data_IF_884580696882
#
_entry.id   IF_884580696882
#
_cell.length_a   1.000
_cell.length_b   1.000
_cell.length_c   1.000
_cell.angle_alpha   90.00
_cell.angle_beta   90.00
_cell.angle_gamma   90.00
#
_symmetry.space_group_name_H-M   'P 1'
#
loop_
_entity.id
_entity.type
_entity.pdbx_description
1 polymer ?
#
# COMPACT_ATOMS: atom_id res chain seq x y z
N UNK A 1 -45.06 -32.27 -20.98
CA UNK A 1 -43.85 -32.97 -20.89
C UNK A 1 -42.80 -33.09 -20.06
N UNK A 2 -43.53 -33.43 -18.49
CA UNK A 2 -42.29 -33.11 -17.34
C UNK A 2 -41.11 -34.00 -17.29
N UNK A 3 -39.93 -33.81 -17.64
CA UNK A 3 -38.64 -34.42 -17.46
C UNK A 3 -38.23 -34.52 -15.62
N UNK A 4 -38.10 -35.37 -14.97
CA UNK A 4 -37.54 -35.70 -13.99
C UNK A 4 -36.25 -36.03 -13.57
N UNK A 5 -35.27 -35.03 -13.40
CA UNK A 5 -33.85 -35.16 -13.35
C UNK A 5 -33.70 -35.80 -11.79
N UNK A 6 -33.07 -37.03 -11.71
CA UNK A 6 -32.89 -37.48 -10.37
C UNK A 6 -31.36 -37.44 -10.32
N UNK A 7 -30.46 -36.53 -9.31
CA UNK A 7 -29.30 -36.57 -9.24
C UNK A 7 -29.15 -37.56 -7.98
N UNK A 8 -27.69 -38.73 -8.10
CA UNK A 8 -26.97 -39.72 -7.51
C UNK A 8 -26.39 -38.43 -5.84
N UNK A 9 -26.70 -38.93 -4.97
CA UNK A 9 -26.05 -38.11 -3.82
C UNK A 9 -24.95 -39.21 -3.11
N UNK A 10 -23.48 -38.56 -3.63
CA UNK A 10 -22.00 -39.37 -3.34
C UNK A 10 -21.95 -38.84 -2.09
N UNK A 11 -22.24 -39.81 -1.09
CA UNK A 11 -21.18 -39.85 0.61
C UNK A 11 -19.75 -39.51 0.16
N UNK A 12 -19.18 -38.95 0.81
CA UNK A 12 -17.45 -38.69 0.87
C UNK A 12 -17.46 -39.00 2.28
N UNK A 13 -16.96 -40.27 2.77
CA UNK A 13 -16.43 -40.55 3.97
C UNK A 13 -15.31 -40.02 4.49
N UNK A 14 -14.81 -38.91 5.03
CA UNK A 14 -13.81 -38.64 5.87
C UNK A 14 -12.87 -39.47 7.04
N UNK A 15 -12.59 -40.04 6.60
CA UNK A 15 -11.40 -41.28 7.95
C UNK A 15 -10.73 -40.08 8.72
N UNK A 16 -10.80 -39.93 9.73
CA UNK A 16 -10.24 -38.56 10.43
C UNK A 16 -9.04 -39.91 11.18
N UNK A 17 -7.50 -39.29 11.06
CA UNK A 17 -6.16 -40.06 11.42
C UNK A 17 -6.14 -38.91 12.54
N UNK A 18 -6.58 -39.74 14.06
CA UNK A 18 -6.13 -39.47 15.28
C UNK A 18 -4.82 -40.00 15.58
N UNK A 19 -3.39 -39.00 15.46
CA UNK A 19 -2.23 -39.37 16.12
C UNK A 19 -1.58 -38.89 17.43
N UNK A 20 -1.95 -39.57 18.62
CA UNK A 20 -1.97 -39.55 19.41
C UNK A 20 -0.02 -39.42 19.91
N UNK A 21 0.36 -38.58 20.20
CA UNK A 21 2.11 -38.83 20.89
C UNK A 21 2.10 -39.03 22.43
N UNK A 22 2.36 -40.20 22.69
CA UNK A 22 2.39 -39.90 24.41
C UNK A 22 3.62 -38.92 24.61
N UNK A 23 3.50 -38.59 25.61
CA UNK A 23 4.56 -37.88 27.03
C UNK A 23 5.45 -38.57 27.25
N UNK A 24 7.01 -38.36 27.15
CA UNK A 24 7.99 -38.80 27.78
C UNK A 24 8.55 -37.00 28.39
N UNK A 25 8.59 -37.25 29.71
CA UNK A 25 9.17 -36.35 30.27
C UNK A 25 10.68 -36.79 30.71
N UNK A 26 11.31 -36.09 30.63
CA UNK A 26 12.73 -36.32 31.42
C UNK A 26 13.82 -34.96 30.90
N UNK A 27 14.25 -34.42 32.14
CA UNK A 27 15.10 -33.29 32.58
C UNK A 27 16.38 -33.49 32.35
N UNK A 28 17.22 -32.39 31.56
CA UNK A 28 18.47 -31.59 31.72
C UNK A 28 19.00 -30.57 31.71
N UNK A 29 19.17 -29.72 32.54
CA UNK A 29 20.52 -28.92 32.32
C UNK A 29 20.51 -28.30 31.23
N UNK A 30 20.22 -26.11 31.72
CA UNK A 30 20.76 -25.36 31.30
C UNK A 30 21.30 -25.17 29.83
N UNK A 31 20.87 -24.87 29.06
CA UNK A 31 21.44 -23.81 27.97
C UNK A 31 20.74 -22.11 28.11
N UNK A 32 21.40 -21.20 27.94
CA UNK A 32 21.36 -19.78 27.96
C UNK A 32 19.78 -20.04 26.83
N UNK A 33 18.66 -19.31 27.06
CA UNK A 33 17.53 -18.95 26.29
C UNK A 33 17.80 -17.88 25.67
N UNK A 34 18.42 -18.17 24.29
CA UNK A 34 18.68 -17.05 23.29
C UNK A 34 17.35 -16.43 23.06
N UNK A 35 16.71 -15.73 23.53
CA UNK A 35 15.56 -14.93 22.88
C UNK A 35 15.96 -14.41 21.65
N UNK A 36 15.88 -15.04 20.84
CA UNK A 36 16.09 -14.61 19.21
C UNK A 36 14.78 -13.95 19.17
N UNK A 37 14.81 -12.23 19.03
CA UNK A 37 13.65 -11.41 18.87
C UNK A 37 13.71 -11.52 17.52
N UNK A 38 13.36 -12.84 16.62
CA UNK A 38 13.01 -12.86 15.25
C UNK A 38 12.02 -11.48 15.09
N UNK A 39 12.17 -10.45 14.32
CA UNK A 39 11.23 -9.27 14.06
C UNK A 39 10.24 -10.50 13.46
N UNK A 40 9.03 -10.23 13.33
CA UNK A 40 8.00 -10.53 12.64
C UNK A 40 7.73 -9.88 11.70
N UNK A 41 8.00 -10.46 10.61
CA UNK A 41 7.30 -9.96 9.22
C UNK A 41 6.25 -9.68 9.29
N UNK A 42 5.55 -8.30 9.26
CA UNK A 42 4.49 -8.08 8.93
C UNK A 42 3.97 -7.19 10.05
N UNK A 43 5.00 -7.29 11.45
CA UNK A 43 4.46 -6.13 12.79
C UNK A 43 4.75 -4.92 12.78
N UNK A 44 4.88 -3.99 11.43
CA UNK A 44 5.45 -3.08 10.89
C UNK A 44 4.55 -2.07 10.45
N UNK A 45 3.28 -2.22 11.53
CA UNK A 45 2.04 -1.74 11.17
C UNK A 45 2.18 -0.48 11.31
N UNK A 46 1.37 0.39 10.78
CA UNK A 46 1.31 2.15 10.98
C UNK A 46 0.27 2.10 11.75
N UNK A 47 -0.41 3.82 12.15
CA UNK A 47 -1.51 4.16 13.38
C UNK A 47 -3.10 3.67 12.26
N UNK A 48 -2.90 3.39 10.93
CA UNK A 48 -4.18 2.96 10.50
C UNK A 48 -4.12 1.61 9.63
N UNK A 49 -2.98 0.94 10.21
CA UNK A 49 -2.75 -0.40 10.09
C UNK A 49 -2.49 -1.44 9.02
N UNK A 50 -1.93 -0.62 8.26
CA UNK A 50 -0.92 -0.42 6.79
C UNK A 50 0.49 -1.20 7.20
N UNK A 51 0.52 -2.29 6.36
CA UNK A 51 1.89 -2.76 6.41
C UNK A 51 2.88 -2.25 5.48
N UNK A 52 4.12 -1.12 6.47
CA UNK A 52 5.26 -0.48 5.58
C UNK A 52 6.32 -2.03 4.56
N UNK A 53 6.86 -2.74 5.38
CA UNK A 53 7.42 -3.51 4.64
C UNK A 53 6.71 -4.35 3.46
N UNK A 54 5.30 -4.80 3.54
CA UNK A 54 4.55 -5.09 2.37
C UNK A 54 4.50 -3.77 1.02
N UNK A 55 4.97 -2.86 1.04
CA UNK A 55 4.54 -1.51 0.56
C UNK A 55 3.83 -0.89 0.79
N UNK A 56 2.76 -1.14 1.64
CA UNK A 56 1.47 -0.68 2.05
C UNK A 56 1.77 1.07 2.73
N UNK A 57 1.01 2.13 2.43
CA UNK A 57 0.66 3.35 2.98
C UNK A 57 -0.61 3.88 2.68
N UNK A 58 -1.02 4.81 3.96
CA UNK A 58 -2.27 5.19 4.14
C UNK A 58 -2.59 5.85 2.82
N UNK A 59 -3.58 6.14 2.39
CA UNK A 59 -4.06 7.41 1.82
C UNK A 59 -5.50 7.96 2.25
N UNK A 60 -4.97 9.13 2.60
CA UNK A 60 -6.16 9.78 3.08
C UNK A 60 -7.18 10.10 2.24
N UNK A 61 -7.11 10.30 0.57
CA UNK A 61 -7.79 10.57 -0.34
C UNK A 61 -8.60 9.27 -0.27
N UNK A 62 -8.20 8.29 -0.36
CA UNK A 62 -9.19 6.97 -0.72
C UNK A 62 -9.43 6.16 0.50
N UNK A 63 -9.14 6.86 1.91
CA UNK A 63 -9.34 5.93 3.08
C UNK A 63 -9.09 4.58 3.19
N UNK A 64 -8.47 4.38 2.29
CA UNK A 64 -7.63 2.85 2.40
C UNK A 64 -5.97 2.68 2.90
N UNK A 65 -5.22 1.50 2.34
CA UNK A 65 -3.90 1.28 2.83
C UNK A 65 -3.71 0.77 0.88
N UNK A 66 -3.00 2.04 0.43
CA UNK A 66 -2.61 1.52 -1.10
C UNK A 66 -0.98 1.50 -1.22
N UNK A 67 -1.16 0.62 -2.28
CA UNK A 67 0.41 0.36 -3.03
C UNK A 67 0.82 1.27 -3.54
N UNK A 68 1.59 2.53 -3.48
CA UNK A 68 1.41 3.97 -4.22
C UNK A 68 2.20 4.01 -5.37
N UNK A 69 2.93 2.68 -5.77
CA UNK A 69 3.73 2.46 -6.99
C UNK A 69 2.88 1.62 -8.26
N UNK A 70 1.47 1.31 -7.74
CA UNK A 70 0.97 0.61 -8.72
C UNK A 70 -0.37 1.60 -9.10
N UNK A 71 -0.71 2.48 -7.94
CA UNK A 71 -2.18 3.09 -8.46
C UNK A 71 -1.64 4.77 -8.51
N UNK A 72 -0.55 4.49 -8.27
CA UNK A 72 -0.05 6.51 -8.60
C UNK A 72 0.45 6.70 -9.88
N UNK A 73 0.37 7.65 -10.06
CA UNK A 73 1.09 8.65 -11.56
C UNK A 73 2.52 8.95 -11.10
N UNK A 74 3.21 8.30 -11.41
CA UNK A 74 4.61 8.49 -10.60
C UNK A 74 5.24 9.49 -11.83
N UNK A 75 6.19 10.70 -10.87
CA UNK A 75 6.37 12.28 -11.11
C UNK A 75 8.37 12.02 -10.73
N UNK A 76 9.15 12.21 -11.85
CA UNK A 76 10.61 12.00 -11.83
C UNK A 76 10.80 14.27 -11.69
N UNK A 77 12.01 14.26 -11.04
CA UNK A 77 12.40 15.10 -10.15
C UNK A 77 12.97 16.13 -11.79
N UNK A 78 12.69 17.38 -12.17
CA UNK A 78 13.00 17.69 -13.42
C UNK A 78 15.07 17.94 -13.72
N UNK A 79 15.26 18.15 -12.41
CA UNK A 79 16.70 18.48 -11.63
C UNK A 79 17.26 17.26 -10.88
N UNK A 80 17.91 16.67 -12.02
CA UNK A 80 19.03 15.25 -11.45
C UNK A 80 20.02 16.12 -11.09
N UNK A 81 20.43 15.70 -9.58
CA UNK A 81 21.44 15.85 -9.24
C UNK A 81 22.27 15.07 -9.48
N UNK A 82 23.99 14.77 -9.93
CA UNK A 82 24.39 13.52 -9.80
C UNK A 82 24.89 13.62 -8.07
N UNK A 83 24.82 12.35 -8.21
CA UNK A 83 25.13 11.44 -6.84
C UNK A 83 24.06 11.94 -5.88
N UNK A 84 23.25 11.96 -6.17
CA UNK A 84 21.62 11.99 -5.05
C UNK A 84 20.92 10.97 -5.73
N UNK A 85 20.12 10.25 -5.15
CA UNK A 85 19.10 9.67 -4.81
C UNK A 85 18.04 10.27 -5.48
N UNK A 86 17.72 9.66 -6.86
CA UNK A 86 16.15 10.15 -7.45
C UNK A 86 15.11 9.93 -6.66
N UNK A 87 14.44 11.26 -5.82
CA UNK A 87 13.12 10.58 -5.31
C UNK A 87 11.88 10.73 -6.22
N UNK A 88 11.10 9.88 -6.73
CA UNK A 88 9.93 10.60 -7.98
C UNK A 88 8.92 11.11 -6.58
N UNK A 89 7.83 11.53 -7.27
CA UNK A 89 6.25 11.72 -6.43
C UNK A 89 5.30 11.02 -6.91
N UNK A 90 4.53 10.52 -6.45
CA UNK A 90 3.08 10.15 -7.04
C UNK A 90 2.42 10.72 -6.52
N UNK A 91 1.05 10.99 -7.65
CA UNK A 91 0.04 11.55 -7.40
C UNK A 91 -1.24 10.47 -7.34
N UNK A 92 -1.86 10.37 -6.72
CA UNK A 92 -2.58 9.72 -6.88
C UNK A 92 -4.47 10.13 -6.66
N UNK A 93 -5.11 9.59 -7.19
CA UNK A 93 -6.85 9.67 -7.75
C UNK A 93 -7.71 8.89 -6.65
N UNK A 94 -8.74 8.98 -6.79
CA UNK A 94 -9.68 8.52 -5.92
C UNK A 94 -11.00 7.90 -6.83
N UNK A 95 -11.07 6.46 -7.00
CA UNK A 95 -11.50 5.84 -7.98
C UNK A 95 -13.08 6.14 -7.86
N UNK A 96 -13.24 6.67 -9.45
CA UNK A 96 -14.52 7.48 -9.94
C UNK A 96 -15.11 8.64 -9.23
N UNK A 97 -13.76 9.10 -8.72
CA UNK A 97 -14.30 10.79 -8.50
C UNK A 97 -12.33 11.49 -8.54
N UNK A 98 -12.49 12.85 -9.68
CA UNK A 98 -11.60 13.39 -10.50
C UNK A 98 -11.65 14.37 -9.49
N UNK A 99 -12.16 15.12 -8.84
CA UNK A 99 -12.56 15.69 -7.89
C UNK A 99 -11.07 17.05 -7.14
N UNK A 100 -10.32 15.80 -6.75
CA UNK A 100 -8.90 15.90 -5.92
C UNK A 100 -7.81 14.81 -6.57
N UNK A 101 -6.59 15.05 -5.83
CA UNK A 101 -5.82 14.37 -5.91
C UNK A 101 -4.34 14.48 -4.82
N UNK A 102 -4.75 12.80 -4.46
CA UNK A 102 -2.97 12.93 -2.95
C UNK A 102 -1.78 12.71 -3.35
N UNK A 103 -0.64 13.81 -3.04
CA UNK A 103 0.51 13.77 -3.98
C UNK A 103 1.15 12.89 -2.14
N UNK A 104 1.76 12.03 -2.89
CA UNK A 104 2.76 11.06 -2.06
C UNK A 104 4.05 11.65 -2.45
N UNK A 105 4.51 12.92 -1.54
CA UNK A 105 5.89 13.41 -1.60
C UNK A 105 6.82 13.37 -0.07
N UNK A 106 7.87 12.92 -0.04
CA UNK A 106 8.86 13.08 0.40
C UNK A 106 9.46 14.57 1.29
N UNK A 107 9.88 14.23 2.67
CA UNK A 107 9.57 15.74 3.55
C UNK A 107 8.56 16.51 3.59
N UNK A 108 7.32 15.77 3.67
CA UNK A 108 5.76 16.45 3.97
C UNK A 108 5.44 15.63 5.30
N UNK A 109 4.96 16.04 6.46
CA UNK A 109 4.35 15.01 7.68
C UNK A 109 3.64 14.79 7.06
N UNK A 110 2.34 15.15 6.66
CA UNK A 110 1.75 15.06 5.78
C UNK A 110 1.22 14.74 4.50
N UNK A 111 0.65 13.70 3.72
CA UNK A 111 0.80 13.86 2.06
C UNK A 111 -0.42 14.86 1.52
N UNK A 112 -0.02 16.10 0.61
CA UNK A 112 -0.82 17.16 0.24
C UNK A 112 -2.06 16.65 -0.57
N UNK A 113 -3.05 16.98 -0.13
CA UNK A 113 -4.67 16.77 -0.97
C UNK A 113 -5.03 18.16 -1.74
N UNK A 114 -5.03 18.09 -3.10
CA UNK A 114 -5.09 19.31 -3.91
C UNK A 114 -6.07 19.09 -4.74
N UNK A 115 -6.76 20.24 -4.83
CA UNK A 115 -8.49 20.35 -5.04
C UNK A 115 -8.26 20.70 -7.06
N UNK A 116 -9.25 20.22 -7.68
CA UNK A 116 -9.60 20.81 -8.89
C UNK A 116 -10.23 21.91 -9.01
N UNK A 117 -9.58 22.72 -10.00
CA UNK A 117 -9.72 24.14 -10.41
C UNK A 117 -10.41 23.98 -11.79
N UNK A 118 -10.82 25.14 -11.85
CA UNK A 118 -11.79 25.83 -13.10
C UNK A 118 -11.19 25.35 -14.13
N UNK A 119 -9.66 25.20 -14.44
CA UNK A 119 -8.85 24.75 -15.81
C UNK A 119 -8.44 23.56 -15.89
N UNK A 120 -8.99 22.84 -15.09
CA UNK A 120 -8.16 21.26 -14.92
C UNK A 120 -7.40 21.04 -14.24
N UNK A 121 -6.15 22.01 -13.94
CA UNK A 121 -5.53 21.89 -12.67
C UNK A 121 -5.72 21.44 -11.39
N UNK A 122 -4.62 20.91 -10.72
CA UNK A 122 -5.12 20.82 -9.28
C UNK A 122 -4.31 21.72 -8.16
N UNK A 123 -4.67 21.93 -7.31
CA UNK A 123 -4.05 23.19 -6.16
C UNK A 123 -4.35 22.63 -4.55
N UNK A 124 -3.17 22.97 -4.06
CA UNK A 124 -2.98 22.94 -2.91
C UNK A 124 -2.10 23.53 -1.88
N UNK A 125 -2.10 24.20 -1.29
CA UNK A 125 -0.53 24.95 -0.91
C UNK A 125 -0.03 25.62 -2.00
N UNK A 126 1.22 24.94 -1.54
CA UNK A 126 2.28 25.45 -2.43
C UNK A 126 2.56 24.45 -4.38
N UNK A 127 1.26 23.67 -3.68
CA UNK A 127 1.68 22.88 -5.12
C UNK A 127 0.69 23.04 -6.07
N UNK A 128 0.47 22.72 -7.42
CA UNK A 128 -0.09 22.89 -8.23
C UNK A 128 0.06 21.84 -9.28
N UNK A 129 -0.19 20.48 -9.50
CA UNK A 129 -0.34 19.51 -10.53
C UNK A 129 -1.47 19.64 -11.73
N UNK A 130 -0.51 19.52 -12.56
CA UNK A 130 -1.61 19.93 -13.76
C UNK A 130 -1.44 18.23 -14.69
N UNK A 131 -2.22 17.58 -15.28
CA UNK A 131 -2.71 16.03 -15.04
C UNK A 131 -2.82 16.01 -17.21
N UNK A 132 -2.71 16.97 -17.61
CA UNK A 132 -2.38 17.20 -19.29
C UNK A 132 -0.81 17.04 -19.22
N UNK A 133 0.12 17.46 -18.98
CA UNK A 133 0.95 17.26 -18.83
C UNK A 133 1.84 16.33 -17.89
N UNK A 134 1.18 16.06 -16.86
CA UNK A 134 1.66 15.10 -16.34
C UNK A 134 2.96 16.05 -15.14
N UNK A 135 2.76 17.37 -15.12
CA UNK A 135 3.62 18.45 -14.15
C UNK A 135 3.26 18.79 -12.89
N UNK A 136 4.23 18.58 -11.89
CA UNK A 136 4.01 18.97 -10.43
C UNK A 136 5.19 20.24 -10.48
N UNK A 137 4.23 21.46 -10.14
CA UNK A 137 4.96 22.88 -9.31
C UNK A 137 4.75 22.61 -8.38
N UNK A 138 6.35 23.42 -7.93
CA UNK A 138 6.26 23.63 -6.48
C UNK A 138 6.62 25.16 -6.23
N UNK A 139 5.91 26.00 -5.56
CA UNK A 139 6.52 27.75 -5.45
C UNK A 139 5.84 27.93 -7.27
N UNK A 140 5.00 27.47 -7.77
CA UNK A 140 5.38 28.51 -8.90
C UNK A 140 6.27 27.49 -10.21
N UNK A 141 7.56 27.15 -9.65
CA UNK A 141 8.33 26.46 -10.68
C UNK A 141 8.40 25.00 -10.82
N UNK A 142 8.13 24.39 -12.36
CA UNK A 142 7.94 23.11 -12.57
C UNK A 142 9.27 22.25 -11.36
N UNK A 143 8.83 21.16 -10.93
CA UNK A 143 9.89 20.49 -10.11
C UNK A 143 10.01 18.86 -10.43
N UNK A 144 8.44 18.41 -10.82
CA UNK A 144 8.39 16.89 -10.97
C UNK A 144 7.84 16.87 -12.40
N UNK A 145 8.25 15.91 -13.30
CA UNK A 145 7.38 15.41 -14.69
C UNK A 145 7.29 14.15 -14.77
N UNK A 146 6.35 13.47 -15.63
CA UNK A 146 6.04 12.22 -16.26
C UNK A 146 7.55 12.02 -17.48
#
# INVERSE_FOLDING_TARGET
MKATFILPIIAVSFTACNNTTPNQSENTTGAPEVTQDTPMVGDDRDEHGCIGSAGFTWSALRGECIQVFEVGTRLNPVEEKEEVAVISVFVVTKDGDNSQVELFITNEDQNPILKQGTNGTYKGGKYIYNPKTQELSIEGKVAYKN
#
